data_IF_812408939031
#
_entry.id   IF_812408939031
#
_cell.length_a   1.000
_cell.length_b   1.000
_cell.length_c   1.000
_cell.angle_alpha   90.00
_cell.angle_beta   90.00
_cell.angle_gamma   90.00
#
_symmetry.space_group_name_H-M   'P 1'
#
loop_
_entity.id
_entity.type
_entity.pdbx_description
1 polymer ?
#
# COMPACT_ATOMS: atom_id res chain seq x y z
N UNK A 1 15.59 -23.15 27.00
CA UNK A 1 15.19 -23.27 25.78
C UNK A 1 15.76 -22.11 24.67
N UNK A 2 15.52 -20.52 25.09
CA UNK A 2 15.64 -19.84 23.95
C UNK A 2 17.35 -20.07 23.74
N UNK A 3 18.45 -20.36 24.75
CA UNK A 3 19.69 -20.55 23.88
C UNK A 3 20.18 -21.79 23.20
N UNK A 4 19.11 -22.99 22.86
CA UNK A 4 18.78 -23.84 22.41
C UNK A 4 18.43 -23.72 21.08
N UNK A 5 17.33 -23.23 20.90
CA UNK A 5 16.83 -22.32 19.66
C UNK A 5 17.57 -21.39 19.01
N UNK A 6 18.63 -20.54 19.97
CA UNK A 6 19.29 -19.36 19.22
C UNK A 6 20.35 -19.96 18.52
N UNK A 7 20.79 -21.24 18.74
CA UNK A 7 22.16 -22.39 18.33
C UNK A 7 21.69 -23.03 17.18
N UNK A 8 20.39 -23.30 16.81
CA UNK A 8 19.70 -23.53 15.26
C UNK A 8 20.07 -22.66 13.95
N UNK A 9 20.04 -23.17 12.82
CA UNK A 9 19.74 -22.45 11.64
C UNK A 9 18.24 -20.79 12.19
N UNK A 10 18.89 -20.24 12.20
CA UNK A 10 18.15 -18.65 12.03
C UNK A 10 17.55 -18.26 13.42
N UNK A 11 18.90 -18.84 14.20
CA UNK A 11 18.74 -18.73 15.85
C UNK A 11 18.49 -17.38 16.41
N UNK A 12 18.50 -16.19 15.68
CA UNK A 12 17.85 -14.74 16.16
C UNK A 12 16.84 -14.72 15.59
N UNK A 13 16.35 -14.93 15.05
CA UNK A 13 15.02 -15.09 14.42
C UNK A 13 13.73 -15.84 15.40
N UNK A 14 14.31 -17.34 15.63
CA UNK A 14 13.69 -18.00 16.20
C UNK A 14 13.69 -17.90 17.76
N UNK A 15 14.77 -16.44 18.18
CA UNK A 15 15.11 -16.22 19.65
C UNK A 15 13.77 -14.97 19.81
N UNK A 16 13.57 -14.41 18.62
CA UNK A 16 12.74 -13.01 18.37
C UNK A 16 11.58 -13.28 18.67
N UNK A 17 10.73 -14.72 17.97
CA UNK A 17 9.45 -15.52 17.86
C UNK A 17 9.05 -15.56 19.25
N UNK A 18 10.20 -16.62 19.90
CA UNK A 18 10.02 -16.59 21.34
C UNK A 18 9.70 -15.41 22.32
N UNK A 19 10.63 -15.12 22.30
CA UNK A 19 10.68 -13.38 22.97
C UNK A 19 9.36 -12.67 22.91
N UNK A 20 8.98 -12.47 21.25
CA UNK A 20 6.70 -11.88 21.09
C UNK A 20 5.88 -12.87 21.93
N UNK A 21 6.25 -14.34 21.67
CA UNK A 21 5.51 -14.91 22.32
C UNK A 21 5.20 -14.67 23.75
N UNK A 22 6.11 -14.35 24.39
CA UNK A 22 6.43 -14.44 26.04
C UNK A 22 5.79 -12.89 26.12
N UNK A 23 6.20 -11.77 25.12
CA UNK A 23 5.46 -10.86 25.68
C UNK A 23 3.98 -10.96 25.14
N UNK A 24 3.69 -11.43 24.14
CA UNK A 24 1.85 -11.45 24.50
C UNK A 24 1.26 -12.31 25.16
N UNK A 25 1.89 -13.45 25.54
CA UNK A 25 1.53 -14.09 27.25
C UNK A 25 0.96 -13.04 28.15
N UNK A 26 2.23 -12.31 28.25
CA UNK A 26 2.25 -11.18 29.50
C UNK A 26 1.12 -10.07 29.19
N UNK A 27 0.83 -9.67 28.14
CA UNK A 27 -0.36 -8.76 27.69
C UNK A 27 -1.20 -9.69 28.07
N UNK A 28 -1.63 -10.78 27.39
CA UNK A 28 -2.61 -11.53 27.88
C UNK A 28 -3.15 -11.45 29.42
N UNK A 29 -2.43 -11.79 30.10
CA UNK A 29 -2.45 -11.85 32.28
C UNK A 29 -2.32 -10.35 32.38
N UNK A 30 -1.99 -9.46 31.42
CA UNK A 30 -2.05 -8.34 31.90
C UNK A 30 -3.35 -7.05 31.68
N UNK A 31 -4.44 -8.22 30.67
CA UNK A 31 -5.50 -7.86 30.02
C UNK A 31 -6.68 -8.55 31.22
N UNK A 32 -6.15 -9.31 31.98
CA UNK A 32 -7.08 -10.05 33.11
C UNK A 32 -7.28 -11.39 32.71
N UNK A 33 -7.18 -11.76 31.72
CA UNK A 33 -7.07 -13.13 31.22
C UNK A 33 -6.10 -13.65 32.26
N UNK A 34 -6.71 -15.56 31.97
CA UNK A 34 -5.64 -16.22 33.07
C UNK A 34 -6.21 -17.43 32.47
N UNK A 35 -4.82 -18.45 32.20
CA UNK A 35 -5.16 -19.73 32.12
C UNK A 35 -4.48 -20.62 30.76
N UNK A 36 -3.39 -21.55 30.44
CA UNK A 36 -3.03 -21.82 29.25
C UNK A 36 -3.98 -21.90 27.97
N UNK A 37 -5.20 -22.64 28.54
CA UNK A 37 -6.33 -22.70 27.37
C UNK A 37 -7.13 -21.30 26.27
N UNK A 38 -7.04 -20.52 27.48
CA UNK A 38 -7.84 -18.99 27.33
C UNK A 38 -6.39 -18.13 26.22
N UNK A 39 -5.26 -18.51 26.82
CA UNK A 39 -4.45 -18.39 25.80
C UNK A 39 -4.06 -19.04 24.34
N UNK A 40 -4.48 -19.94 24.33
CA UNK A 40 -3.74 -20.89 23.10
C UNK A 40 -5.07 -20.91 22.54
N UNK A 41 -6.71 -20.30 23.03
CA UNK A 41 -7.62 -19.53 22.10
C UNK A 41 -7.60 -18.22 21.74
N UNK A 42 -7.02 -17.74 22.70
CA UNK A 42 -6.93 -16.43 22.05
C UNK A 42 -5.62 -16.46 20.47
N UNK A 43 -4.42 -17.07 20.93
CA UNK A 43 -3.78 -17.26 19.89
C UNK A 43 -4.33 -17.69 18.28
N UNK A 44 -5.14 -18.65 18.35
CA UNK A 44 -5.81 -18.84 17.56
C UNK A 44 -6.81 -17.95 16.28
N UNK A 45 -7.50 -17.47 17.55
CA UNK A 45 -8.52 -15.91 17.19
C UNK A 45 -7.60 -14.91 15.86
N UNK A 46 -5.92 -15.17 17.16
CA UNK A 46 -5.49 -13.58 16.24
C UNK A 46 -4.74 -14.49 14.86
N UNK A 47 -4.43 -15.54 14.71
CA UNK A 47 -4.34 -16.54 13.29
C UNK A 47 -5.09 -16.23 12.49
N UNK A 48 -6.42 -16.67 12.82
CA UNK A 48 -8.30 -16.87 12.18
C UNK A 48 -7.81 -15.51 11.42
N UNK A 49 -7.42 -14.21 12.48
CA UNK A 49 -7.83 -12.83 12.03
C UNK A 49 -6.63 -12.32 10.81
N UNK A 50 -5.75 -13.14 10.92
CA UNK A 50 -4.48 -12.79 10.30
C UNK A 50 -3.40 -12.06 10.35
N UNK A 51 -3.48 -11.74 12.36
CA UNK A 51 -2.84 -11.17 12.63
C UNK A 51 -1.82 -12.33 13.65
N UNK A 52 -0.48 -11.57 12.21
CA UNK A 52 0.79 -11.83 12.89
C UNK A 52 1.28 -11.41 14.22
N UNK A 53 1.32 -12.39 14.93
CA UNK A 53 2.34 -11.93 16.59
C UNK A 53 3.69 -11.45 15.74
N UNK A 54 3.90 -10.03 15.63
CA UNK A 54 5.13 -8.97 15.24
C UNK A 54 6.04 -9.52 16.37
N UNK A 55 6.98 -10.69 15.50
CA UNK A 55 8.55 -10.59 16.22
C UNK A 55 8.68 -9.11 16.43
N UNK A 56 9.40 -9.28 17.71
CA UNK A 56 10.08 -7.80 17.61
C UNK A 56 11.69 -8.19 17.08
N UNK A 57 11.28 -7.08 15.99
CA UNK A 57 12.37 -6.56 14.83
C UNK A 57 14.02 -6.63 15.69
N UNK A 58 14.14 -8.46 16.10
CA UNK A 58 15.51 -8.43 16.33
C UNK A 58 16.51 -8.80 15.22
N UNK A 59 16.24 -8.23 14.47
CA UNK A 59 17.14 -7.75 13.11
C UNK A 59 17.59 -6.43 13.29
N UNK A 60 19.26 -6.63 13.07
CA UNK A 60 19.82 -5.49 13.00
C UNK A 60 19.11 -4.22 12.14
N UNK A 61 18.95 -3.68 12.98
CA UNK A 61 18.47 -1.83 12.63
C UNK A 61 19.70 -1.13 11.80
N UNK A 62 19.24 -1.56 10.40
CA UNK A 62 20.69 -1.18 9.74
C UNK A 62 21.33 -1.77 8.44
N UNK A 63 20.50 -3.00 8.65
CA UNK A 63 21.01 -4.24 7.27
C UNK A 63 20.39 -4.98 6.42
N UNK A 64 19.05 -4.57 6.17
CA UNK A 64 18.28 -4.97 5.51
C UNK A 64 17.07 -3.88 4.55
N UNK A 65 16.52 -4.41 3.88
CA UNK A 65 15.72 -3.96 2.69
C UNK A 65 14.66 -4.07 3.32
N UNK A 66 13.78 -2.48 3.83
CA UNK A 66 12.34 -2.08 4.05
C UNK A 66 11.31 -1.90 3.26
N UNK A 67 10.75 -2.88 3.16
CA UNK A 67 9.17 -2.77 2.59
C UNK A 67 7.84 -2.12 2.73
N UNK A 68 7.43 -0.63 2.19
CA UNK A 68 6.75 -0.34 2.88
C UNK A 68 6.38 0.48 1.74
N UNK A 69 4.86 1.18 2.18
CA UNK A 69 3.89 2.09 1.09
C UNK A 69 4.30 3.15 1.50
N UNK A 70 4.35 3.87 0.68
CA UNK A 70 4.77 5.57 0.65
C UNK A 70 4.07 6.33 1.37
N UNK A 71 3.09 6.21 2.08
CA UNK A 71 2.39 6.73 3.19
C UNK A 71 2.86 6.87 4.32
N UNK A 72 3.83 5.21 4.40
CA UNK A 72 4.42 4.63 5.99
C UNK A 72 5.82 5.35 5.53
N UNK A 73 5.94 6.15 4.78
CA UNK A 73 7.60 6.38 4.20
C UNK A 73 7.66 7.93 4.79
N UNK A 74 6.06 8.79 4.93
CA UNK A 74 6.53 10.33 5.44
C UNK A 74 6.69 10.68 6.59
N UNK A 75 8.11 11.29 6.11
CA UNK A 75 9.10 11.88 7.31
C UNK A 75 9.94 10.66 7.88
N UNK A 76 10.37 9.83 7.02
CA UNK A 76 11.60 8.89 7.15
C UNK A 76 12.19 9.79 5.73
N UNK A 77 13.52 8.95 6.07
CA UNK A 77 15.13 9.32 4.47
C UNK A 77 15.62 8.39 5.09
N UNK A 78 15.94 7.78 3.04
CA UNK A 78 16.94 6.65 3.19
C UNK A 78 17.86 6.47 2.08
N UNK A 79 18.79 6.47 2.41
CA UNK A 79 20.32 5.91 1.29
C UNK A 79 20.09 5.83 0.17
N UNK A 80 19.13 5.12 -0.17
CA UNK A 80 18.53 4.70 -1.44
C UNK A 80 17.47 4.05 -0.98
N UNK A 81 16.59 4.45 -2.18
CA UNK A 81 15.02 4.38 -2.14
C UNK A 81 14.51 3.11 -3.59
N UNK A 82 13.92 2.53 -3.78
CA UNK A 82 13.31 1.76 -4.91
C UNK A 82 12.13 2.22 -4.99
N UNK A 83 11.54 2.66 -6.09
CA UNK A 83 10.20 3.05 -6.23
C UNK A 83 9.58 2.15 -7.34
N UNK A 84 9.15 1.17 -7.10
CA UNK A 84 8.22 -0.18 -7.58
C UNK A 84 6.89 0.11 -7.98
N UNK A 85 6.70 -0.01 -9.61
CA UNK A 85 5.50 -0.49 -9.90
C UNK A 85 5.27 0.90 -10.51
N UNK A 86 5.68 1.68 -11.00
CA UNK A 86 4.94 3.31 -11.34
C UNK A 86 4.59 3.09 -12.95
N UNK A 87 4.63 1.75 -13.64
CA UNK A 87 3.18 1.80 -14.83
C UNK A 87 1.93 1.30 -13.89
N UNK A 88 1.64 1.14 -12.50
CA UNK A 88 0.43 0.67 -12.35
C UNK A 88 -0.55 2.06 -13.23
N UNK A 89 -1.92 1.42 -13.36
CA UNK A 89 -3.24 2.40 -13.66
C UNK A 89 -3.86 2.87 -12.68
N UNK A 90 -4.27 4.11 -12.46
CA UNK A 90 -4.92 4.51 -11.21
C UNK A 90 -6.25 3.84 -11.86
N UNK A 91 -6.84 3.41 -10.69
CA UNK A 91 -8.17 2.42 -9.91
C UNK A 91 -8.96 3.75 -10.52
N UNK A 92 -10.03 3.62 -11.59
CA UNK A 92 -11.74 4.57 -11.90
C UNK A 92 -12.51 3.89 -11.52
N UNK A 93 -12.69 3.00 -10.43
CA UNK A 93 -14.04 2.23 -10.25
C UNK A 93 -14.86 2.92 -9.88
N UNK A 94 -14.37 3.49 -9.05
CA UNK A 94 -15.04 5.02 -8.25
C UNK A 94 -16.02 5.68 -9.50
N UNK A 95 -15.43 6.22 -10.23
CA UNK A 95 -16.27 6.90 -11.59
C UNK A 95 -17.08 6.16 -12.37
N UNK A 96 -17.35 4.88 -12.19
CA UNK A 96 -18.62 4.14 -13.19
C UNK A 96 -19.66 3.85 -12.07
N UNK A 97 -19.84 4.40 -11.06
CA UNK A 97 -20.52 4.32 -10.09
C UNK A 97 -21.78 4.58 -10.69
N UNK A 98 -23.06 4.66 -10.53
CA UNK A 98 -24.32 5.26 -11.09
C UNK A 98 -24.22 6.77 -10.67
N UNK A 99 -23.98 6.97 -9.18
CA UNK A 99 -23.89 8.22 -9.05
C UNK A 99 -22.55 8.67 -8.35
N UNK A 100 -22.24 9.99 -9.14
CA UNK A 100 -21.18 10.69 -8.46
C UNK A 100 -21.02 11.80 -7.33
N UNK A 101 -20.20 12.27 -6.66
CA UNK A 101 -20.24 12.71 -5.50
C UNK A 101 -19.28 13.57 -5.07
N UNK A 102 -19.33 15.02 -5.15
CA UNK A 102 -18.18 15.98 -4.95
C UNK A 102 -18.47 17.21 -4.20
N UNK A 103 -17.80 17.36 -2.97
CA UNK A 103 -17.83 18.30 -1.64
C UNK A 103 -18.77 19.63 -2.36
N UNK A 104 -17.85 20.62 -3.43
CA UNK A 104 -18.00 21.56 -3.92
C UNK A 104 -19.06 21.45 -5.05
N UNK A 105 -19.26 20.34 -5.63
CA UNK A 105 -19.87 20.37 -6.80
C UNK A 105 -21.15 19.35 -6.86
N UNK A 106 -21.46 18.97 -6.06
CA UNK A 106 -22.75 18.17 -5.43
C UNK A 106 -22.89 16.82 -6.03
N UNK A 107 -24.34 16.51 -6.54
CA UNK A 107 -24.29 15.83 -6.98
C UNK A 107 -24.44 15.35 -8.73
N UNK A 108 -23.37 13.93 -9.14
CA UNK A 108 -23.40 13.86 -10.68
C UNK A 108 -24.15 12.86 -10.88
N UNK A 109 -25.37 12.58 -11.10
CA UNK A 109 -26.18 11.15 -11.74
C UNK A 109 -26.25 10.60 -12.75
N UNK A 110 -26.16 9.67 -13.35
CA UNK A 110 -26.82 9.04 -14.58
C UNK A 110 -28.02 9.30 -14.60
N UNK A 111 -28.67 9.88 -16.30
CA UNK A 111 -30.10 10.15 -16.54
C UNK A 111 -30.63 8.51 -16.97
N UNK A 112 -32.03 8.60 -16.93
CA UNK A 112 -32.16 7.83 -17.24
C UNK A 112 -33.92 8.21 -18.26
N UNK A 113 -33.50 7.39 -19.30
CA UNK A 113 -34.82 7.57 -20.49
C UNK A 113 -35.52 6.70 -20.37
N UNK A 114 -36.56 6.88 -19.65
CA UNK A 114 -37.60 5.79 -19.28
C UNK A 114 -38.75 5.12 -20.51
N UNK A 115 -38.58 5.87 -21.76
CA UNK A 115 -39.29 5.53 -23.15
C UNK A 115 -38.74 4.64 -23.38
N UNK A 116 -37.47 4.72 -23.69
CA UNK A 116 -36.37 3.95 -24.33
C UNK A 116 -35.74 2.95 -23.64
N UNK A 117 -35.69 3.37 -22.13
CA UNK A 117 -34.95 2.19 -20.98
C UNK A 117 -33.22 2.22 -21.39
N UNK A 118 -33.11 3.58 -21.54
CA UNK A 118 -31.46 4.16 -21.95
C UNK A 118 -30.94 4.88 -20.90
N UNK A 119 -29.69 4.81 -20.24
CA UNK A 119 -29.02 5.45 -19.20
C UNK A 119 -27.93 6.32 -20.28
N UNK A 120 -27.98 7.40 -19.80
CA UNK A 120 -27.42 8.38 -20.20
C UNK A 120 -26.42 9.01 -19.48
N UNK A 121 -25.23 9.91 -19.97
CA UNK A 121 -24.80 10.76 -18.79
C UNK A 121 -24.87 12.12 -18.78
N UNK A 122 -25.63 12.78 -17.69
CA UNK A 122 -25.40 14.05 -17.22
C UNK A 122 -24.51 15.28 -17.65
N UNK A 123 -24.95 16.31 -17.71
CA UNK A 123 -23.98 17.31 -17.69
C UNK A 123 -23.45 17.32 -16.65
N UNK A 124 -24.29 17.28 -15.48
CA UNK A 124 -23.56 17.46 -14.27
C UNK A 124 -22.64 16.63 -13.83
N UNK A 125 -22.83 15.03 -13.94
CA UNK A 125 -22.09 14.38 -13.91
C UNK A 125 -20.80 14.47 -14.24
N UNK A 126 -20.88 14.70 -15.83
CA UNK A 126 -19.39 15.15 -16.66
C UNK A 126 -18.44 16.12 -16.00
N UNK A 127 -18.90 17.04 -15.77
CA UNK A 127 -18.63 17.88 -14.32
C UNK A 127 -17.91 17.81 -13.28
N UNK A 128 -18.22 16.66 -12.58
CA UNK A 128 -18.31 15.95 -11.10
C UNK A 128 -17.07 14.64 -11.46
N UNK A 129 -17.04 14.24 -12.78
CA UNK A 129 -16.35 13.54 -13.19
C UNK A 129 -14.88 13.69 -13.10
N UNK A 130 -14.84 14.93 -14.41
CA UNK A 130 -13.64 15.70 -14.33
C UNK A 130 -12.67 16.12 -13.17
N UNK A 131 -13.80 16.88 -12.57
CA UNK A 131 -13.27 17.63 -11.44
C UNK A 131 -12.43 16.37 -10.30
N UNK A 132 -13.02 14.81 -10.33
CA UNK A 132 -13.07 13.86 -9.55
C UNK A 132 -11.11 13.53 -9.97
N UNK A 133 -11.43 13.21 -11.50
CA UNK A 133 -10.07 12.90 -11.97
C UNK A 133 -9.16 13.58 -12.02
N UNK A 134 -9.00 15.06 -12.40
CA UNK A 134 -8.04 16.07 -11.29
C UNK A 134 -7.64 16.23 -10.03
N UNK A 135 -8.71 15.66 -9.41
CA UNK A 135 -8.28 15.82 -7.75
C UNK A 135 -7.24 14.41 -7.59
N UNK A 136 -7.61 13.21 -8.41
CA UNK A 136 -6.93 11.72 -8.26
C UNK A 136 -5.47 12.20 -8.66
N UNK A 137 -5.48 12.81 -9.89
CA UNK A 137 -3.82 12.67 -10.53
C UNK A 137 -3.27 13.84 -9.42
N UNK A 138 -3.57 15.18 -8.95
CA UNK A 138 -3.04 16.02 -8.12
C UNK A 138 -2.44 15.29 -6.97
N UNK A 139 -3.39 14.34 -6.27
CA UNK A 139 -2.84 13.45 -5.26
C UNK A 139 -2.05 12.73 -5.33
N UNK A 140 -2.33 11.69 -6.65
CA UNK A 140 -0.75 10.77 -7.23
C UNK A 140 0.52 11.66 -7.24
N UNK A 141 0.57 12.72 -8.11
CA UNK A 141 1.49 13.67 -7.98
C UNK A 141 2.22 14.03 -6.51
N UNK A 142 1.14 13.91 -5.78
CA UNK A 142 1.90 14.66 -4.54
C UNK A 142 2.96 13.18 -3.74
N UNK A 143 1.79 11.75 -4.10
CA UNK A 143 2.46 10.85 -3.84
C UNK A 143 3.93 10.61 -3.92
N UNK A 144 3.63 10.45 -5.53
CA UNK A 144 4.82 10.22 -6.26
C UNK A 144 5.92 11.62 -5.76
N UNK A 145 5.18 12.53 -5.24
CA UNK A 145 6.63 13.69 -4.60
C UNK A 145 7.00 13.62 -3.12
N UNK A 146 6.26 12.81 -2.23
CA UNK A 146 6.53 12.36 -1.38
C UNK A 146 8.02 11.04 -1.31
N UNK A 147 7.46 10.02 -2.23
CA UNK A 147 8.28 8.92 -2.85
C UNK A 147 9.48 9.67 -3.17
N UNK A 148 9.65 10.42 -4.08
CA UNK A 148 11.02 10.92 -4.24
C UNK A 148 11.61 11.38 -3.50
N UNK A 149 11.29 12.51 -2.87
CA UNK A 149 12.00 12.68 -2.01
C UNK A 149 12.37 12.16 -0.46
N UNK A 150 12.24 10.49 -0.58
CA UNK A 150 12.56 10.08 0.44
C UNK A 150 13.77 9.66 0.02
N UNK A 151 14.53 9.72 -0.81
CA UNK A 151 16.31 9.20 -1.56
C UNK A 151 17.15 10.32 -0.71
N UNK A 152 18.14 9.98 -0.28
CA UNK A 152 19.20 11.05 0.39
C UNK A 152 20.25 10.86 -1.11
N UNK A 153 20.48 9.85 -1.62
CA UNK A 153 21.90 9.30 -2.28
C UNK A 153 21.25 9.16 -3.62
N UNK A 154 20.52 7.66 -3.23
CA UNK A 154 20.15 7.09 -4.86
C UNK A 154 18.34 6.72 -5.03
N UNK A 155 17.79 7.22 -5.77
CA UNK A 155 16.76 6.94 -6.39
C UNK A 155 16.32 5.65 -7.66
N UNK A 156 15.88 4.67 -7.79
CA UNK A 156 15.96 3.89 -8.26
C UNK A 156 14.21 3.83 -8.69
N UNK A 157 13.93 4.34 -10.27
CA UNK A 157 12.43 3.78 -10.79
C UNK A 157 12.61 2.77 -11.55
N UNK A 158 11.36 1.94 -10.60
CA UNK A 158 11.24 0.30 -11.43
C UNK A 158 9.61 0.71 -12.14
N UNK A 159 9.29 0.42 -13.39
CA UNK A 159 8.26 0.13 -13.85
C UNK A 159 8.01 -1.30 -14.99
N UNK A 160 7.25 -2.02 -14.66
CA UNK A 160 6.85 -2.85 -15.66
C UNK A 160 5.87 -2.68 -16.95
N UNK A 161 6.36 -2.80 -17.86
CA UNK A 161 5.38 -2.33 -18.90
C UNK A 161 5.06 -3.10 -19.85
N UNK A 162 3.40 -3.56 -20.06
CA UNK A 162 3.05 -4.19 -20.98
C UNK A 162 3.07 -3.95 -22.60
N UNK A 163 3.92 -5.17 -23.29
CA UNK A 163 4.44 -4.36 -24.31
C UNK A 163 5.55 -3.26 -24.74
N UNK A 164 6.07 -3.52 -23.88
CA UNK A 164 7.61 -3.19 -23.43
C UNK A 164 8.14 -2.13 -24.42
N UNK A 165 8.83 -2.76 -25.41
CA UNK A 165 9.52 -1.80 -26.37
C UNK A 165 8.69 -1.04 -27.39
N UNK A 166 7.89 -1.50 -27.84
CA UNK A 166 6.25 -0.52 -28.41
C UNK A 166 6.07 0.45 -27.77
N UNK A 167 5.82 0.71 -26.50
CA UNK A 167 5.60 1.53 -25.33
C UNK A 167 6.70 2.55 -24.78
N UNK A 168 7.54 1.67 -24.75
CA UNK A 168 9.07 2.82 -24.83
C UNK A 168 8.68 3.89 -25.70
N UNK A 169 8.97 3.16 -27.16
CA UNK A 169 9.13 4.00 -28.49
C UNK A 169 8.11 5.22 -28.32
N UNK A 170 6.90 5.04 -28.37
CA UNK A 170 6.01 5.58 -28.30
C UNK A 170 6.40 6.78 -26.87
N UNK A 171 6.57 6.44 -26.03
CA UNK A 171 6.82 7.75 -24.77
C UNK A 171 7.82 8.26 -24.71
N UNK A 172 9.21 7.94 -25.93
CA UNK A 172 10.13 8.71 -25.77
C UNK A 172 10.11 9.20 -27.60
N UNK A 173 8.93 9.14 -28.19
CA UNK A 173 8.62 9.94 -29.17
C UNK A 173 7.93 11.07 -28.77
N UNK A 174 7.29 10.75 -27.97
CA UNK A 174 6.09 12.08 -27.38
C UNK A 174 6.98 13.01 -26.26
N UNK A 175 8.28 12.14 -25.41
CA UNK A 175 9.19 13.11 -24.54
C UNK A 175 10.33 13.93 -25.56
N UNK A 176 10.54 13.73 -26.69
CA UNK A 176 11.32 14.08 -27.14
C UNK A 176 12.92 13.45 -26.84
N UNK A 177 12.82 12.13 -25.83
CA UNK A 177 14.30 11.59 -25.57
C UNK A 177 14.58 10.53 -26.69
N UNK A 178 16.18 10.66 -27.18
CA UNK A 178 16.73 9.56 -27.38
C UNK A 178 16.62 8.37 -26.58
N UNK A 179 16.13 6.98 -27.42
CA UNK A 179 15.96 5.83 -26.72
C UNK A 179 17.04 4.89 -27.02
N UNK A 180 18.19 4.82 -26.01
CA UNK A 180 19.67 4.55 -25.98
C UNK A 180 19.24 2.65 -25.90
#
# INVERSE_FOLDING_TARGET
LLGVFGAMGDGERRRGNLLALAQCARQFEEAGHKGLFGFLTHLARLRENGEALTAAATGREGAGVRLMSIHKSKGLEFPVVILAGLARRLNREDMQKPMLFHPKLGVGPKGLDRERMVEFTTLARKAVARQLEGEMMAEELRLLYVAVTRAKEKLILSCALTGGARELQRLAGDAGCPVE
#
